data_IF_290653849840
#
_entry.id   IF_290653849840
#
_cell.length_a   1.000
_cell.length_b   1.000
_cell.length_c   1.000
_cell.angle_alpha   90.00
_cell.angle_beta   90.00
_cell.angle_gamma   90.00
#
_symmetry.space_group_name_H-M   'P 1'
#
loop_
_entity.id
_entity.type
_entity.pdbx_description
1 polymer ?
#
# COMPACT_ATOMS: atom_id res chain seq x y z
N UNK A 1 -6.77 28.37 8.77
CA UNK A 1 -8.03 27.79 8.78
C UNK A 1 -8.08 26.55 8.58
N UNK A 2 -7.74 25.00 9.32
CA UNK A 2 -7.37 23.77 8.69
C UNK A 2 -8.37 23.47 8.39
N UNK A 3 -7.86 21.66 7.56
CA UNK A 3 -8.55 21.08 7.08
C UNK A 3 -9.21 20.23 7.83
N UNK A 4 -10.28 19.81 8.16
CA UNK A 4 -10.86 18.37 8.73
C UNK A 4 -10.24 17.20 8.84
N UNK A 5 -8.74 16.93 8.57
CA UNK A 5 -8.18 15.95 8.80
C UNK A 5 -8.64 15.09 10.29
N UNK A 6 -8.72 13.22 9.54
CA UNK A 6 -8.81 12.51 10.92
C UNK A 6 -7.57 12.14 10.87
N UNK A 7 -7.13 11.59 11.75
CA UNK A 7 -5.57 11.01 12.22
C UNK A 7 -6.32 9.86 12.91
N UNK A 8 -5.95 8.59 12.44
CA UNK A 8 -6.51 7.20 13.12
C UNK A 8 -4.81 6.24 12.73
N UNK A 9 -4.78 6.17 14.52
CA UNK A 9 -3.41 5.22 14.48
C UNK A 9 -3.60 3.78 14.04
N UNK A 10 -2.45 3.04 13.66
CA UNK A 10 -3.00 1.67 13.39
C UNK A 10 -1.41 1.09 13.84
N UNK A 11 -2.00 -0.08 14.89
CA UNK A 11 -0.60 -1.03 15.29
C UNK A 11 -0.18 -2.18 14.60
N UNK A 12 0.86 -1.80 14.23
CA UNK A 12 1.04 -3.10 13.25
C UNK A 12 1.86 -4.27 14.60
N UNK A 13 1.51 -5.08 14.65
CA UNK A 13 1.52 -6.33 15.43
C UNK A 13 2.66 -7.39 14.74
N UNK A 14 3.21 -7.03 14.28
CA UNK A 14 4.77 -7.44 13.83
C UNK A 14 5.76 -7.15 14.56
N UNK A 15 6.76 -8.31 14.35
CA UNK A 15 8.05 -8.53 15.16
C UNK A 15 9.39 -8.05 14.75
N UNK A 16 8.99 -7.64 13.28
CA UNK A 16 9.54 -7.52 12.00
C UNK A 16 9.47 -6.48 11.16
N UNK A 17 9.81 -5.47 10.71
CA UNK A 17 9.32 -4.33 9.27
C UNK A 17 9.97 -4.67 8.36
N UNK A 18 9.66 -5.03 7.16
CA UNK A 18 10.55 -5.24 6.19
C UNK A 18 9.92 -4.60 4.86
N UNK A 19 10.38 -3.83 4.22
CA UNK A 19 9.52 -3.19 2.87
C UNK A 19 9.17 -3.87 1.80
N UNK A 20 9.35 -5.42 1.93
CA UNK A 20 8.46 -6.31 1.39
C UNK A 20 7.20 -6.35 2.44
N UNK A 21 7.12 -6.66 3.70
CA UNK A 21 6.11 -6.60 4.65
C UNK A 21 5.25 -4.96 4.60
N UNK A 22 5.73 -3.88 4.91
CA UNK A 22 5.17 -2.73 4.70
C UNK A 22 4.48 -2.58 3.19
N UNK A 23 5.04 -3.13 1.93
CA UNK A 23 4.22 -3.52 0.79
C UNK A 23 2.91 -3.74 0.72
N UNK A 24 2.84 -4.88 1.51
CA UNK A 24 1.87 -6.06 1.41
C UNK A 24 1.04 -5.86 2.05
N UNK A 25 1.26 -4.77 3.43
CA UNK A 25 0.15 -4.04 3.95
C UNK A 25 -0.06 -2.93 3.58
N UNK A 26 -0.19 -1.73 3.13
CA UNK A 26 -0.45 -1.16 1.99
C UNK A 26 -1.37 -2.27 1.09
N UNK A 27 -0.69 -3.31 0.45
CA UNK A 27 -1.99 -3.64 -0.54
C UNK A 27 -2.73 -4.02 0.01
N UNK A 28 -2.81 -4.56 1.53
CA UNK A 28 -3.73 -4.90 2.52
C UNK A 28 -5.21 -3.62 2.55
N UNK A 29 -4.81 -2.56 2.55
CA UNK A 29 -5.21 -1.44 2.74
C UNK A 29 -5.69 -1.23 2.14
N UNK A 30 -5.18 -0.99 0.61
CA UNK A 30 -5.41 -0.94 -0.28
C UNK A 30 -6.73 -1.97 -1.39
N UNK A 31 -6.82 -2.71 -0.78
CA UNK A 31 -7.91 -3.74 -1.41
C UNK A 31 -9.03 -3.79 -0.34
N UNK A 32 -8.74 -3.76 0.76
CA UNK A 32 -10.08 -2.96 1.48
C UNK A 32 -10.61 -1.79 1.80
N UNK A 33 -10.17 -0.90 1.32
CA UNK A 33 -10.54 0.34 0.62
C UNK A 33 -11.37 0.59 -0.49
N UNK A 34 -10.97 -0.38 -1.41
CA UNK A 34 -11.62 -0.44 -2.81
C UNK A 34 -12.85 -1.00 -2.71
N UNK A 35 -13.29 -2.26 -1.89
CA UNK A 35 -14.06 -2.91 -0.81
C UNK A 35 -15.08 -2.14 -0.42
N UNK A 36 -14.67 -1.17 0.90
CA UNK A 36 -15.76 -0.41 1.18
C UNK A 36 -15.93 0.27 1.18
N UNK A 37 -15.07 1.23 0.03
CA UNK A 37 -15.70 2.30 -0.48
C UNK A 37 -16.41 2.36 -1.77
N UNK A 38 -16.98 0.67 -1.70
CA UNK A 38 -17.69 -0.37 -2.89
C UNK A 38 -17.03 0.26 -4.43
N UNK A 39 -15.84 0.22 -4.79
CA UNK A 39 -14.99 0.76 -6.01
C UNK A 39 -15.15 -0.88 -6.56
N UNK A 40 -14.94 -1.81 -5.67
CA UNK A 40 -15.20 -3.14 -6.27
C UNK A 40 -16.55 -4.12 -5.82
N UNK A 41 -17.15 -5.26 -6.35
CA UNK A 41 -18.21 -5.77 -5.69
C UNK A 41 -18.03 -6.93 -4.64
N UNK A 42 -16.83 -7.39 -4.43
CA UNK A 42 -16.17 -8.47 -3.68
C UNK A 42 -15.25 -7.63 -3.16
N UNK A 43 -14.32 -9.02 -2.02
CA UNK A 43 -13.07 -8.44 -2.08
C UNK A 43 -12.26 -8.73 -2.67
N UNK A 44 -10.95 -7.85 -3.36
CA UNK A 44 -10.20 -8.46 -4.01
C UNK A 44 -9.66 -9.72 -4.47
N UNK A 45 -9.37 -11.02 -3.40
CA UNK A 45 -8.52 -12.28 -4.08
C UNK A 45 -10.24 -13.11 -4.47
N UNK A 46 -11.61 -12.73 -4.09
CA UNK A 46 -12.62 -13.08 -4.59
C UNK A 46 -12.88 -12.64 -6.19
N UNK A 47 -12.93 -11.72 -5.90
CA UNK A 47 -13.31 -10.59 -7.51
C UNK A 47 -12.47 -11.55 -8.59
N UNK A 48 -10.92 -11.06 -8.59
CA UNK A 48 -10.50 -11.92 -9.11
C UNK A 48 -10.35 -13.42 -9.92
N UNK A 49 -10.42 -13.99 -8.57
CA UNK A 49 -11.17 -15.47 -8.87
C UNK A 49 -12.12 -15.69 -10.14
N UNK A 50 -13.64 -14.85 -9.92
CA UNK A 50 -14.41 -14.95 -10.81
C UNK A 50 -13.98 -14.26 -12.26
N UNK A 51 -13.46 -13.58 -12.46
CA UNK A 51 -12.74 -12.94 -13.25
C UNK A 51 -11.71 -13.57 -14.54
N UNK A 52 -11.09 -14.30 -13.24
CA UNK A 52 -10.50 -15.30 -14.08
C UNK A 52 -10.57 -16.48 -14.53
N UNK A 53 -11.85 -17.25 -13.77
CA UNK A 53 -12.89 -17.84 -14.34
C UNK A 53 -13.48 -17.98 -15.42
N UNK A 54 -13.58 -16.70 -16.13
CA UNK A 54 -14.42 -15.98 -17.20
C UNK A 54 -13.63 -16.37 -18.33
N UNK A 55 -12.61 -16.17 -18.04
CA UNK A 55 -10.77 -16.28 -18.92
C UNK A 55 -10.72 -17.47 -19.77
N UNK A 56 -11.38 -18.56 -19.05
CA UNK A 56 -11.16 -19.91 -19.51
C UNK A 56 -12.69 -20.52 -20.02
N UNK A 57 -13.69 -20.13 -20.19
CA UNK A 57 -14.52 -20.49 -21.00
C UNK A 57 -14.87 -19.91 -21.90
N UNK A 58 -14.31 -19.13 -22.60
CA UNK A 58 -14.53 -18.53 -24.14
C UNK A 58 -15.16 -19.65 -25.02
N UNK A 59 -16.25 -19.96 -24.92
CA UNK A 59 -17.33 -20.52 -26.44
C UNK A 59 -18.04 -20.14 -27.27
N UNK A 60 -17.98 -19.61 -28.14
CA UNK A 60 -18.37 -19.08 -29.29
C UNK A 60 -19.60 -19.51 -29.32
N UNK A 61 -20.73 -18.82 -29.32
CA UNK A 61 -21.78 -19.10 -30.17
C UNK A 61 -23.16 -18.19 -30.12
N UNK A 62 -23.50 -17.20 -28.87
CA UNK A 62 -24.80 -16.45 -29.16
C UNK A 62 -24.72 -15.26 -29.53
N UNK A 63 -24.98 -14.79 -30.64
CA UNK A 63 -24.95 -13.49 -30.96
C UNK A 63 -26.13 -12.70 -30.49
N UNK A 64 -26.14 -12.21 -29.07
CA UNK A 64 -27.46 -11.68 -28.63
C UNK A 64 -27.14 -10.50 -28.30
N UNK A 65 -27.77 -9.53 -28.27
CA UNK A 65 -27.50 -8.14 -27.38
C UNK A 65 -27.77 -8.03 -26.21
N UNK A 66 -28.14 -9.04 -25.37
CA UNK A 66 -27.79 -9.45 -23.79
C UNK A 66 -26.65 -9.93 -23.18
N UNK A 67 -25.94 -10.66 -24.41
CA UNK A 67 -24.68 -11.38 -24.52
C UNK A 67 -23.99 -9.97 -24.84
N UNK A 68 -24.03 -9.35 -25.72
CA UNK A 68 -22.65 -8.08 -26.27
C UNK A 68 -22.87 -7.28 -24.88
N UNK A 69 -23.80 -6.80 -24.10
CA UNK A 69 -23.95 -6.40 -22.97
C UNK A 69 -22.89 -7.20 -21.47
N UNK A 70 -23.30 -8.28 -21.56
CA UNK A 70 -22.43 -9.36 -20.22
C UNK A 70 -21.15 -9.17 -21.07
N UNK A 71 -20.58 -9.07 -21.92
CA UNK A 71 -19.17 -8.77 -22.70
C UNK A 71 -18.55 -7.76 -22.61
N UNK A 72 -19.20 -6.27 -22.81
CA UNK A 72 -18.63 -5.38 -22.16
C UNK A 72 -18.78 -4.97 -20.75
N UNK A 73 -19.30 -5.92 -19.63
CA UNK A 73 -19.71 -5.40 -18.32
C UNK A 73 -18.44 -7.03 -18.12
N UNK A 74 -18.10 -7.96 -18.79
CA UNK A 74 -17.11 -8.40 -18.28
C UNK A 74 -15.80 -7.51 -18.07
N UNK A 75 -15.72 -7.68 -19.36
CA UNK A 75 -14.46 -6.76 -20.18
C UNK A 75 -14.37 -5.36 -19.01
N UNK A 76 -15.11 -4.61 -19.28
CA UNK A 76 -15.29 -3.63 -17.87
C UNK A 76 -14.40 -4.04 -16.79
N UNK A 77 -15.09 -5.17 -16.00
CA UNK A 77 -14.69 -5.65 -14.81
C UNK A 77 -12.68 -6.43 -14.92
N UNK A 78 -12.74 -6.86 -15.94
CA UNK A 78 -11.33 -7.41 -16.25
C UNK A 78 -10.36 -6.19 -16.14
N UNK A 79 -10.70 -5.37 -16.81
CA UNK A 79 -9.68 -3.73 -16.93
C UNK A 79 -9.46 -3.73 -15.49
N UNK A 80 -10.80 -3.01 -15.07
CA UNK A 80 -10.79 -3.18 -13.63
C UNK A 80 -9.98 -4.02 -12.84
N UNK A 81 -9.99 -5.19 -12.90
CA UNK A 81 -8.53 -6.31 -12.28
C UNK A 81 -7.49 -6.10 -12.72
N UNK A 82 -7.21 -5.63 -13.65
CA UNK A 82 -5.95 -5.32 -14.62
C UNK A 82 -5.16 -4.28 -13.63
N UNK A 83 -6.39 -3.09 -13.49
CA UNK A 83 -5.64 -1.78 -13.23
C UNK A 83 -5.24 -2.29 -11.77
N UNK A 84 -6.07 -2.59 -10.91
CA UNK A 84 -5.64 -2.88 -9.40
C UNK A 84 -4.86 -3.95 -9.57
N UNK A 85 -4.28 -4.94 -10.66
CA UNK A 85 -2.36 -5.86 -10.31
C UNK A 85 -1.92 -4.81 -10.65
N UNK A 86 -1.94 -3.89 -11.12
CA UNK A 86 -0.56 -2.73 -11.79
C UNK A 86 -0.70 -1.94 -10.74
N UNK A 87 -1.42 -1.22 -9.85
CA UNK A 87 -1.52 -0.80 -8.96
C UNK A 87 -0.73 -1.44 -7.19
N UNK A 88 -0.80 -3.00 -7.24
CA UNK A 88 -0.03 -3.31 -6.36
C UNK A 88 0.74 -3.91 -6.61
N UNK A 89 1.36 -4.18 -7.79
CA UNK A 89 2.88 -4.30 -8.66
C UNK A 89 3.58 -3.23 -8.10
N UNK A 90 3.42 -2.06 -8.45
CA UNK A 90 3.89 -0.42 -8.48
C UNK A 90 4.01 -0.47 -6.78
N UNK A 91 3.49 -0.48 -6.04
CA UNK A 91 3.70 -0.68 -4.53
C UNK A 91 4.73 -1.19 -4.33
N UNK A 92 4.61 -2.39 -4.48
CA UNK A 92 5.36 -3.58 -4.13
C UNK A 92 7.12 -3.07 -4.62
N UNK A 93 7.08 -2.27 -6.00
CA UNK A 93 8.51 -1.98 -6.65
C UNK A 93 8.69 -0.59 -5.54
N UNK A 94 8.16 0.47 -5.83
CA UNK A 94 8.28 1.39 -4.91
C UNK A 94 8.68 1.50 -3.93
N UNK A 95 8.78 0.27 -2.75
CA UNK A 95 9.24 -0.15 -1.77
C UNK A 95 10.51 -0.92 -2.19
N UNK A 96 10.52 -1.64 -2.89
CA UNK A 96 12.06 -2.42 -3.23
C UNK A 96 13.10 -1.21 -3.53
N UNK A 97 12.95 0.00 -4.16
CA UNK A 97 13.66 0.75 -5.11
C UNK A 97 14.05 1.89 -3.93
N UNK A 98 12.81 2.38 -3.49
CA UNK A 98 12.97 4.13 -2.66
C UNK A 98 12.66 4.22 -1.12
N UNK A 99 12.89 4.66 -0.77
CA UNK A 99 12.14 4.89 0.46
C UNK A 99 10.68 5.71 0.65
N UNK A 100 9.78 4.56 0.69
CA UNK A 100 8.31 5.37 0.85
C UNK A 100 7.91 5.91 2.18
N UNK A 101 7.72 7.30 2.46
CA UNK A 101 7.27 7.25 3.52
C UNK A 101 5.92 7.98 3.57
N UNK A 102 5.23 8.24 2.44
CA UNK A 102 3.68 8.25 2.30
C UNK A 102 3.02 7.57 1.23
N UNK A 103 2.20 7.27 1.38
CA UNK A 103 1.33 6.56 0.04
C UNK A 103 0.05 6.97 0.41
N UNK A 104 -0.92 7.96 -0.54
CA UNK A 104 -2.00 8.50 -1.01
C UNK A 104 -3.03 7.66 -1.77
N UNK A 105 -3.78 7.46 -1.30
CA UNK A 105 -5.17 6.80 -2.35
C UNK A 105 -6.11 8.06 -2.49
N UNK A 106 -6.55 8.68 -3.37
CA UNK A 106 -7.52 9.29 -4.09
C UNK A 106 -8.57 8.81 -4.79
N UNK A 107 -9.86 9.18 -4.13
CA UNK A 107 -10.94 8.76 -4.92
C UNK A 107 -11.66 9.58 -4.91
N UNK A 108 -11.98 10.06 -6.65
CA UNK A 108 -12.43 11.06 -7.37
C UNK A 108 -13.15 11.01 -9.02
N UNK A 109 -13.26 11.85 -9.57
CA UNK A 109 -13.60 12.37 -10.49
C UNK A 109 -11.90 12.67 -11.34
N UNK A 110 -11.29 13.16 -10.79
CA UNK A 110 -10.21 13.39 -10.89
C UNK A 110 -8.74 13.73 -10.19
N UNK A 111 -7.24 13.51 -10.09
CA UNK A 111 -6.52 13.65 -9.16
C UNK A 111 -6.54 15.03 -8.39
N UNK A 112 -6.84 16.02 -9.39
CA UNK A 112 -6.76 17.08 -8.66
C UNK A 112 -7.76 17.98 -7.90
N UNK A 113 -8.82 17.11 -8.05
CA UNK A 113 -10.35 17.08 -7.31
C UNK A 113 -10.96 15.71 -6.74
N UNK A 114 -10.54 15.39 -5.79
CA UNK A 114 -10.30 13.85 -5.22
C UNK A 114 -11.61 14.29 -4.21
N UNK A 115 -12.68 13.69 -4.51
CA UNK A 115 -14.16 13.76 -3.13
C UNK A 115 -13.19 13.13 -1.97
N UNK A 116 -12.33 12.25 -1.54
CA UNK A 116 -12.15 11.29 -0.78
C UNK A 116 -10.41 11.03 -1.05
N UNK A 117 -9.71 11.02 0.10
CA UNK A 117 -8.47 11.05 0.28
C UNK A 117 -8.06 10.06 1.57
N UNK A 118 -7.13 9.09 1.44
CA UNK A 118 -6.75 7.84 2.43
C UNK A 118 -4.92 7.96 2.20
N UNK A 119 -4.37 8.67 3.31
CA UNK A 119 -3.18 9.36 3.60
C UNK A 119 -2.60 8.07 4.17
N UNK A 120 -1.73 6.98 4.04
CA UNK A 120 -0.81 6.14 5.08
C UNK A 120 0.23 6.87 5.21
N UNK A 121 0.86 6.86 6.58
CA UNK A 121 1.73 7.18 7.28
C UNK A 121 2.55 6.37 7.40
N UNK A 122 4.05 5.86 6.58
CA UNK A 122 4.79 4.99 6.90
C UNK A 122 6.30 5.05 7.47
N UNK A 123 6.07 3.88 8.98
CA UNK A 123 7.50 4.15 9.63
C UNK A 123 8.41 4.24 9.16
N UNK A 124 8.76 5.03 8.09
CA UNK A 124 9.99 4.30 7.15
C UNK A 124 11.60 4.00 7.60
N UNK A 125 11.85 4.73 8.87
CA UNK A 125 12.68 4.79 9.83
C UNK A 125 13.27 3.48 10.19
N UNK A 126 11.77 2.96 10.64
CA UNK A 126 12.12 1.29 11.41
C UNK A 126 12.32 0.18 10.23
N UNK A 127 11.97 0.55 8.92
CA UNK A 127 12.25 -0.49 7.68
C UNK A 127 13.43 -0.87 7.61
N UNK A 128 13.63 -2.69 7.88
CA UNK A 128 14.71 -2.96 7.23
C UNK A 128 14.72 -3.53 5.55
N UNK A 129 15.83 -2.97 4.90
CA UNK A 129 15.85 -3.33 3.79
C UNK A 129 16.34 -4.16 3.17
N UNK A 130 17.75 -4.55 3.81
CA UNK A 130 18.26 -5.78 3.30
C UNK A 130 18.26 -7.69 3.29
N UNK A 131 16.87 -7.25 4.29
CA UNK A 131 16.82 -8.77 5.09
C UNK A 131 15.63 -9.54 4.30
N UNK A 132 15.26 -10.22 3.26
CA UNK A 132 13.73 -10.72 2.86
C UNK A 132 13.92 -11.83 3.67
N UNK A 133 13.23 -11.56 4.66
CA UNK A 133 12.58 -12.41 5.77
C UNK A 133 10.90 -12.81 5.23
N UNK A 134 10.90 -13.84 4.43
CA UNK A 134 9.19 -14.82 4.11
C UNK A 134 8.85 -14.58 5.79
N UNK A 135 7.88 -13.90 5.83
CA UNK A 135 7.23 -13.47 6.99
C UNK A 135 5.28 -13.62 6.67
N UNK A 136 5.24 -15.23 7.42
CA UNK A 136 3.90 -15.70 7.47
C UNK A 136 2.43 -14.48 7.15
N UNK A 137 2.09 -14.55 6.14
CA UNK A 137 0.09 -14.53 5.81
C UNK A 137 0.00 -13.79 6.85
N UNK A 138 -0.45 -14.76 7.62
CA UNK A 138 -0.99 -14.98 9.39
C UNK A 138 -1.08 -13.51 9.69
N UNK A 139 -0.42 -13.13 9.79
CA UNK A 139 0.21 -11.38 10.79
C UNK A 139 -0.34 -10.20 10.32
N UNK A 140 0.00 -10.18 8.38
CA UNK A 140 -0.46 -9.76 8.09
C UNK A 140 -2.08 -9.18 8.40
N UNK A 141 -2.50 -10.49 8.18
CA UNK A 141 -4.20 -10.66 7.96
C UNK A 141 -4.58 -10.47 9.41
N UNK A 142 -3.55 -10.38 10.77
CA UNK A 142 -3.68 -10.00 12.06
C UNK A 142 -4.23 -8.44 12.12
N UNK A 143 -3.00 -7.40 11.28
CA UNK A 143 -3.22 -6.19 11.47
C UNK A 143 -4.22 -5.89 10.46
N UNK A 144 -4.69 -6.37 9.62
CA UNK A 144 -5.45 -5.81 8.58
C UNK A 144 -7.43 -6.42 9.33
N UNK A 145 -7.14 -6.82 10.31
CA UNK A 145 -8.11 -7.41 11.04
C UNK A 145 -8.30 -6.49 12.00
N UNK A 146 -7.52 -6.00 12.76
CA UNK A 146 -7.54 -4.86 13.40
C UNK A 146 -8.12 -3.43 12.91
N UNK A 147 -7.95 -3.24 11.86
CA UNK A 147 -8.27 -2.01 10.92
C UNK A 147 -9.25 -2.54 10.41
N UNK A 148 -9.73 -3.80 10.24
CA UNK A 148 -11.76 -4.03 9.98
C UNK A 148 -12.53 -3.52 11.09
N UNK A 149 -11.42 -3.49 12.18
CA UNK A 149 -12.27 -3.58 13.68
C UNK A 149 -12.07 -1.54 14.46
N UNK A 150 -11.65 -1.20 13.57
CA UNK A 150 -11.56 0.41 13.86
C UNK A 150 -12.72 0.94 13.86
N UNK A 151 -13.44 1.54 14.88
CA UNK A 151 -14.81 2.11 15.01
C UNK A 151 -14.59 2.99 14.22
N UNK A 152 -13.69 3.89 14.22
CA UNK A 152 -13.33 5.39 13.75
C UNK A 152 -13.70 5.35 11.95
N UNK A 153 -12.97 4.23 11.54
CA UNK A 153 -12.83 3.89 10.13
C UNK A 153 -13.85 3.33 9.64
N UNK A 154 -15.09 2.58 10.59
CA UNK A 154 -16.27 2.04 10.10
C UNK A 154 -17.39 3.21 9.97
N UNK A 155 -17.18 4.24 11.15
CA UNK A 155 -17.88 5.49 11.14
C UNK A 155 -17.79 5.89 9.59
N UNK A 156 -16.55 6.54 9.75
CA UNK A 156 -16.22 7.44 8.04
C UNK A 156 -17.01 6.39 6.81
N UNK A 157 -16.81 4.74 7.16
CA UNK A 157 -17.43 3.72 5.91
C UNK A 157 -19.05 4.25 5.96
N UNK A 158 -19.40 4.22 6.74
CA UNK A 158 -20.86 4.49 7.02
C UNK A 158 -21.57 5.50 6.16
N UNK A 159 -20.83 6.42 5.34
CA UNK A 159 -21.41 7.27 4.53
C UNK A 159 -20.72 6.29 2.85
N UNK A 160 -21.83 6.49 2.28
CA UNK A 160 -21.82 6.08 0.82
C UNK A 160 -21.11 6.81 -0.07
N UNK A 161 -20.23 5.54 -0.95
CA UNK A 161 -19.58 6.60 -2.08
C UNK A 161 -20.23 5.63 -3.05
N UNK A 162 -20.42 6.59 -4.05
CA UNK A 162 -20.30 5.95 -5.88
C UNK A 162 -19.30 5.58 -6.62
N UNK A 163 -19.22 4.43 -7.07
CA UNK A 163 -18.38 4.47 -8.11
C UNK A 163 -17.31 5.29 -8.64
N UNK A 164 -16.00 5.55 -8.38
CA UNK A 164 -14.99 6.86 -8.74
C UNK A 164 -13.54 6.08 -9.57
N UNK A 165 -12.97 6.97 -9.65
CA UNK A 165 -11.39 6.63 -9.93
C UNK A 165 -11.19 6.48 -8.62
N UNK A 166 -9.63 5.90 -8.72
CA UNK A 166 -8.69 6.00 -8.20
C UNK A 166 -7.27 6.02 -8.27
N UNK A 167 -6.99 6.83 -7.49
CA UNK A 167 -5.93 7.24 -8.37
C UNK A 167 -4.31 7.03 -7.01
N UNK A 168 -2.95 6.79 -7.41
CA UNK A 168 -2.33 6.60 -5.79
C UNK A 168 -0.85 7.59 -6.42
N UNK A 169 -0.91 8.24 -5.18
CA UNK A 169 0.40 8.94 -4.97
C UNK A 169 1.48 8.66 -4.04
N UNK A 170 2.77 8.96 -3.89
CA UNK A 170 3.88 8.29 -3.27
C UNK A 170 4.52 9.60 -3.06
N UNK A 171 5.07 9.35 -1.65
CA UNK A 171 6.44 10.59 -1.43
C UNK A 171 7.06 9.63 -1.14
N UNK A 172 8.40 9.77 -1.85
CA UNK A 172 9.67 8.68 -2.20
C UNK A 172 10.72 9.45 -2.11
N UNK A 173 11.86 8.95 -1.66
CA UNK A 173 13.32 9.54 -1.13
C UNK A 173 13.87 9.98 -2.78
N UNK A 174 14.48 11.27 -2.48
CA UNK A 174 14.55 11.78 -4.42
C UNK A 174 16.01 11.23 -4.52
N UNK A 175 16.81 10.96 -3.34
CA UNK A 175 18.31 10.27 -3.76
C UNK A 175 18.65 9.25 -4.78
N UNK A 176 17.79 8.33 -4.20
CA UNK A 176 17.65 7.35 -5.24
C UNK A 176 17.37 7.68 -6.58
N UNK A 177 18.41 7.26 -7.50
CA UNK A 177 17.80 7.55 -9.01
C UNK A 177 16.56 6.87 -9.69
N UNK A 178 15.34 6.85 -9.12
CA UNK A 178 14.24 5.79 -9.29
C UNK A 178 14.44 6.18 -10.77
N UNK A 179 14.39 5.36 -12.01
CA UNK A 179 14.03 4.98 -13.10
C UNK A 179 12.90 5.50 -13.34
N UNK A 180 12.54 6.75 -13.27
CA UNK A 180 11.18 7.00 -14.20
C UNK A 180 10.32 6.28 -15.43
N UNK A 181 11.57 5.89 -15.71
CA UNK A 181 10.91 4.82 -17.11
C UNK A 181 10.83 3.81 -16.94
N UNK A 182 10.07 3.15 -16.80
CA UNK A 182 9.46 1.84 -16.43
C UNK A 182 9.22 1.19 -15.55
N UNK A 183 8.95 2.26 -14.20
CA UNK A 183 7.62 1.66 -13.17
C UNK A 183 6.59 2.46 -13.07
N UNK A 184 5.88 3.15 -14.32
CA UNK A 184 4.60 3.49 -14.88
C UNK A 184 4.56 4.76 -13.28
N UNK A 185 5.10 5.30 -12.91
CA UNK A 185 5.24 6.62 -12.00
C UNK A 185 6.43 7.75 -12.58
N UNK A 186 5.57 9.04 -12.24
CA UNK A 186 6.06 10.26 -12.64
C UNK A 186 6.18 11.41 -11.67
N UNK A 187 7.17 11.96 -11.41
CA UNK A 187 7.28 13.10 -10.13
C UNK A 187 6.43 14.12 -10.71
N UNK A 188 5.39 14.52 -9.57
CA UNK A 188 4.45 15.70 -9.83
C UNK A 188 5.34 17.26 -9.31
N UNK A 189 5.43 17.76 -10.60
CA UNK A 189 6.07 18.76 -10.45
C UNK A 189 5.05 20.63 -9.89
N UNK A 190 3.60 19.84 -9.79
CA UNK A 190 2.72 20.53 -8.62
C UNK A 190 2.22 20.06 -7.18
N UNK A 191 2.50 21.35 -6.44
CA UNK A 191 2.19 20.72 -4.88
C UNK A 191 0.69 19.44 -4.90
N UNK A 192 1.14 18.69 -4.21
CA UNK A 192 0.32 18.11 -4.07
C UNK A 192 -0.97 18.37 -2.70
N UNK A 193 -1.26 19.45 -3.08
CA UNK A 193 -2.33 19.81 -2.17
C UNK A 193 -4.19 19.47 -2.71
N UNK A 194 -4.79 19.21 -1.29
CA UNK A 194 -6.12 18.64 -1.15
C UNK A 194 -7.22 20.04 -1.65
N UNK A 195 -7.71 19.89 -2.42
CA UNK A 195 -9.71 20.53 -2.24
C UNK A 195 -10.39 20.67 -1.00
N UNK A 196 -10.08 22.01 -0.42
CA UNK A 196 -10.62 22.23 0.76
C UNK A 196 -11.90 20.83 1.52
N UNK A 197 -12.61 21.06 0.26
CA UNK A 197 -13.74 19.88 0.10
C UNK A 197 -13.71 18.26 0.39
N UNK A 198 -12.53 17.85 0.19
CA UNK A 198 -12.04 16.47 -0.21
C UNK A 198 -11.89 16.06 1.50
N UNK A 199 -12.54 15.05 2.10
CA UNK A 199 -12.11 13.95 3.23
C UNK A 199 -11.11 13.46 3.23
N UNK A 200 -10.43 14.21 4.14
CA UNK A 200 -8.81 13.68 4.53
C UNK A 200 -8.56 12.58 5.57
N UNK A 201 -7.90 11.53 5.34
CA UNK A 201 -8.35 10.55 6.31
C UNK A 201 -7.09 10.44 6.32
N UNK A 202 -6.35 10.44 7.35
CA UNK A 202 -4.84 10.09 7.55
C UNK A 202 -4.58 8.63 8.71
N UNK A 203 -4.09 7.67 8.00
CA UNK A 203 -3.66 6.68 8.88
C UNK A 203 -2.30 6.14 9.05
N UNK A 204 -1.74 6.42 10.59
CA UNK A 204 -0.82 6.49 10.72
C UNK A 204 -0.41 4.57 11.22
N UNK A 205 0.90 4.29 10.48
CA UNK A 205 1.02 2.91 10.65
C UNK A 205 2.08 2.93 11.72
N UNK A 206 1.50 2.57 13.14
CA UNK A 206 2.70 2.00 14.27
C UNK A 206 3.13 1.14 14.22
N UNK A 207 4.78 1.11 14.28
CA UNK A 207 5.22 -0.19 14.53
C UNK A 207 6.02 0.21 16.09
N UNK A 208 5.94 -0.60 17.29
CA UNK A 208 6.70 -0.43 18.64
C UNK A 208 8.02 -1.33 18.33
N UNK A 209 8.72 -0.79 18.55
CA UNK A 209 9.70 -2.49 18.35
C UNK A 209 9.66 -2.77 19.75
N UNK A 210 8.85 -2.67 20.82
CA UNK A 210 8.33 -3.38 21.91
C UNK A 210 8.79 -4.80 22.46
N UNK A 211 9.18 -5.57 21.18
CA UNK A 211 9.92 -7.17 21.50
C UNK A 211 11.30 -6.44 21.17
N UNK A 212 12.02 -6.36 21.88
CA UNK A 212 13.76 -6.83 21.69
C UNK A 212 13.83 -7.53 20.53
N UNK A 213 15.16 -7.26 19.52
CA UNK A 213 15.66 -8.08 18.82
C UNK A 213 16.22 -9.27 19.47
N UNK A 214 15.76 -10.64 19.53
CA UNK A 214 16.15 -11.70 20.15
C UNK A 214 17.58 -11.54 20.72
N UNK A 215 18.03 -11.51 21.99
CA UNK A 215 19.45 -11.63 22.13
C UNK A 215 20.49 -12.66 21.62
N UNK A 216 20.98 -11.31 20.51
CA UNK A 216 22.28 -11.23 20.09
C UNK A 216 22.41 -12.42 20.60
N UNK A 217 22.65 -13.37 19.44
CA UNK A 217 22.95 -14.93 19.63
C UNK A 217 24.74 -15.13 20.26
N UNK A 218 24.67 -14.87 21.42
CA UNK A 218 26.44 -14.98 22.04
C UNK A 218 27.13 -15.87 21.70
N UNK A 219 26.98 -16.49 20.34
CA UNK A 219 27.55 -17.95 20.27
C UNK A 219 29.17 -17.51 19.89
N UNK A 220 29.37 -16.43 20.07
CA UNK A 220 31.04 -16.02 19.77
C UNK A 220 31.51 -15.46 21.05
N UNK A 221 30.90 -15.41 22.02
CA UNK A 221 31.62 -14.98 23.46
C UNK A 221 32.75 -15.77 23.59
N UNK A 222 32.76 -17.19 23.27
CA UNK A 222 33.62 -18.00 24.02
C UNK A 222 35.11 -17.93 23.08
N UNK A 223 34.82 -17.49 21.85
CA UNK A 223 35.86 -16.89 20.76
C UNK A 223 37.10 -16.16 20.77
N UNK A 224 36.70 -15.21 21.96
CA UNK A 224 37.72 -14.01 22.45
C UNK A 224 38.49 -14.67 23.49
N UNK A 225 38.68 -15.88 24.11
CA UNK A 225 39.36 -16.67 25.43
C UNK A 225 40.60 -17.32 24.70
N UNK A 226 40.56 -17.17 23.08
CA UNK A 226 41.92 -17.85 22.71
C UNK A 226 42.70 -16.01 22.39
N UNK A 227 42.91 -15.09 23.13
CA UNK A 227 43.57 -14.43 22.59
C UNK A 227 44.86 -14.24 23.34
N UNK A 228 45.64 -15.22 23.36
CA UNK A 228 47.11 -15.06 23.79
C UNK A 228 47.90 -13.24 24.13
N UNK A 229 47.63 -12.70 25.03
CA UNK A 229 48.67 -11.71 24.99
C UNK A 229 49.60 -11.46 24.16
N UNK A 230 49.58 -9.93 23.75
CA UNK A 230 50.49 -9.47 24.20
C UNK A 230 50.67 -7.60 23.70
N UNK A 231 50.69 -6.77 25.12
CA UNK A 231 51.53 -5.57 24.96
C UNK A 231 50.51 -4.57 23.89
N UNK A 232 49.78 -3.79 25.49
CA UNK A 232 49.73 -2.37 25.41
C UNK A 232 50.03 -1.72 24.53
N UNK A 233 49.17 -0.34 24.31
CA UNK A 233 49.46 1.07 24.56
C UNK A 233 48.01 1.68 24.01
N UNK A 234 47.85 2.71 25.01
CA UNK A 234 46.94 4.24 24.71
C UNK A 234 45.79 4.64 23.80
N UNK A 235 44.97 5.02 24.85
CA UNK A 235 43.90 6.16 24.85
C UNK A 235 43.71 7.16 23.54
N UNK A 236 43.17 7.03 22.81
CA UNK A 236 42.33 8.64 22.48
C UNK A 236 40.94 8.30 22.11
N UNK A 237 40.64 8.99 23.25
CA UNK A 237 39.14 9.69 23.05
C UNK A 237 38.90 10.29 21.92
N UNK A 238 37.87 9.96 20.59
CA UNK A 238 37.55 10.43 19.46
C UNK A 238 36.07 10.32 20.33
N UNK A 239 35.62 11.69 19.88
CA UNK A 239 34.20 12.32 20.44
C UNK A 239 33.28 12.09 18.75
N UNK A 240 32.82 11.10 19.20
CA UNK A 240 31.34 10.73 17.77
C UNK A 240 30.96 11.94 17.71
N UNK A 241 31.43 12.35 16.56
CA UNK A 241 30.89 13.52 16.51
C UNK A 241 29.45 13.25 15.45
N UNK A 242 28.71 14.47 16.41
CA UNK A 242 26.85 13.67 15.68
C UNK A 242 26.83 14.17 14.57
N UNK A 243 26.63 13.27 13.45
CA UNK A 243 26.21 13.28 12.10
C UNK A 243 25.31 14.48 12.03
N UNK A 244 25.45 15.28 11.81
CA UNK A 244 24.25 16.23 11.06
C UNK A 244 23.12 15.18 10.05
N UNK A 245 21.79 14.74 10.65
CA UNK A 245 20.84 14.31 9.98
C UNK A 245 20.88 15.05 8.41
N UNK A 246 21.76 14.49 7.90
CA UNK A 246 21.12 14.80 6.12
C UNK A 246 19.67 14.77 6.15
N UNK A 247 18.99 15.79 5.87
CA UNK A 247 17.78 16.00 5.35
C UNK A 247 17.34 15.24 4.07
N UNK A 248 17.11 14.25 4.36
CA UNK A 248 16.52 13.48 3.42
C UNK A 248 15.19 13.98 2.83
N UNK A 249 15.40 14.24 1.55
CA UNK A 249 14.51 15.01 1.04
C UNK A 249 13.71 14.02 0.01
N UNK A 250 12.71 13.96 0.48
CA UNK A 250 11.67 13.41 -0.38
C UNK A 250 10.48 14.24 -1.55
N UNK A 251 10.36 13.79 -2.70
CA UNK A 251 9.14 14.26 -3.87
C UNK A 251 8.24 13.48 -3.67
N UNK A 252 6.85 13.93 -4.14
CA UNK A 252 5.10 13.20 -4.58
C UNK A 252 5.90 12.77 -5.98
N UNK A 253 5.28 11.82 -6.36
CA UNK A 253 5.26 10.93 -7.28
C UNK A 253 3.88 10.60 -7.51
N UNK A 254 3.75 10.74 -8.62
CA UNK A 254 2.00 10.06 -8.98
C UNK A 254 2.16 8.50 -10.05
N UNK A 255 1.32 7.74 -9.84
CA UNK A 255 0.92 6.34 -10.35
C UNK A 255 0.04 6.94 -11.98
N UNK A 256 0.66 5.88 -13.07
CA UNK A 256 0.23 6.12 -14.06
C UNK A 256 -1.32 5.27 -14.21
N UNK A 257 -0.94 4.02 -13.66
CA UNK A 257 -2.17 3.36 -13.28
C UNK A 257 -3.49 3.83 -12.75
N UNK A 258 -4.55 3.97 -13.28
CA UNK A 258 -5.90 4.31 -12.82
C UNK A 258 -7.21 3.31 -12.73
N UNK A 259 -7.58 3.38 -11.14
CA UNK A 259 -8.55 1.63 -11.35
C UNK A 259 -9.98 2.94 -11.38
N UNK A 260 -10.36 2.05 -12.02
CA UNK A 260 -11.77 2.45 -12.28
C UNK A 260 -12.81 1.60 -11.63
N UNK A 261 -13.53 2.51 -10.62
CA UNK A 261 -14.44 1.50 -9.67
C UNK A 261 -15.45 0.79 -10.47
N UNK A 262 -16.00 -0.61 -10.64
CA UNK A 262 -16.90 -1.47 -11.22
C UNK A 262 -17.92 -1.81 -10.36
N UNK A 263 -19.19 -1.41 -10.87
CA UNK A 263 -20.01 -1.43 -9.89
C UNK A 263 -21.30 -2.60 -11.34
N UNK A 264 -22.02 -3.41 -10.52
CA UNK A 264 -23.14 -4.31 -11.17
C UNK A 264 -24.01 -3.93 -11.44
N UNK A 265 -25.02 -4.03 -12.16
CA UNK A 265 -26.22 -3.15 -12.95
C UNK A 265 -26.68 -4.17 -11.76
N UNK A 266 -27.90 -3.29 -11.29
CA UNK A 266 -29.27 -3.86 -10.32
C UNK A 266 -30.05 -5.10 -10.30
N UNK A 267 -30.29 -5.29 -11.44
CA UNK A 267 -31.29 -5.93 -12.17
C UNK A 267 -31.01 -7.57 -11.96
N UNK A 268 -29.99 -8.15 -13.12
CA UNK A 268 -29.28 -9.43 -12.90
C UNK A 268 -27.87 -9.30 -12.94
N UNK A 269 -27.94 -9.61 -11.87
CA UNK A 269 -26.26 -9.81 -10.48
C UNK A 269 -26.00 -11.07 -10.93
N UNK A 270 -26.97 -12.22 -10.74
CA UNK A 270 -26.37 -13.64 -10.55
C UNK A 270 -25.88 -13.80 -11.84
N UNK A 271 -26.38 -13.66 -13.34
CA UNK A 271 -25.94 -14.06 -14.43
C UNK A 271 -24.01 -13.37 -14.98
N UNK A 272 -23.58 -12.64 -14.35
CA UNK A 272 -22.82 -11.79 -14.17
C UNK A 272 -21.47 -12.98 -13.99
N UNK A 273 -21.92 -13.06 -12.48
CA UNK A 273 -20.79 -14.17 -12.28
C UNK A 273 -21.09 -15.68 -12.07
N UNK A 274 -21.84 -16.24 -12.69
CA UNK A 274 -22.34 -17.59 -13.28
C UNK A 274 -21.57 -17.74 -14.82
N UNK A 275 -20.91 -18.83 -14.71
CA UNK A 275 -20.37 -19.32 -15.65
C UNK A 275 -21.25 -19.69 -16.71
#
# INVERSE_FOLDING_TARGET
>A
MSQNERNIDLDLNLEILTAATAAEFVNGIFDYLLYQRRQIPFVYKTYKYFIEKWSEEQDETQKSFAHHQLKLHRSKATATKESISAIRELIRQAFRISVVKKCRFLFGNSIFMPTESYTLHIPHSTIIRKQQFDLTESRINQSLISLMACDELCAIFGSEMSTTNMFLELELQTDVAVPANGMGIFPKDVLSQLPRSCKNVHLHLLYDHGHQPAPELAIYQDLELMRLEQSTSQVEDSEVTDKSKEEQEFSWWQAEAIVRGFKTPNHKSFDLWSS
#
